data_IF_814486898861
#
_entry.id   IF_814486898861
#
_cell.length_a   1.000
_cell.length_b   1.000
_cell.length_c   1.000
_cell.angle_alpha   90.00
_cell.angle_beta   90.00
_cell.angle_gamma   90.00
#
_symmetry.space_group_name_H-M   'P 1'
#
loop_
_entity.id
_entity.type
_entity.pdbx_description
1 polymer ?
#
# COMPACT_ATOMS: atom_id res chain seq x y z
N UNK A 1 12.27 -7.84 9.26
CA UNK A 1 10.86 -9.04 9.58
C UNK A 1 10.06 -8.89 9.96
N UNK A 2 9.36 -9.77 9.60
CA UNK A 2 7.67 -10.04 9.78
C UNK A 2 7.68 -10.53 11.42
N UNK A 3 6.75 -9.46 12.13
CA UNK A 3 6.01 -10.02 13.68
C UNK A 3 5.07 -10.51 13.73
N UNK A 4 5.02 -11.72 14.61
CA UNK A 4 4.11 -12.57 14.73
C UNK A 4 4.02 -13.06 16.16
N UNK A 5 2.57 -13.09 16.74
CA UNK A 5 2.21 -12.71 17.96
C UNK A 5 1.41 -14.35 18.31
N UNK A 6 1.73 -14.89 18.98
CA UNK A 6 0.99 -15.99 19.55
C UNK A 6 -0.65 -15.82 20.12
N UNK A 7 -1.75 -16.05 19.51
CA UNK A 7 -2.53 -16.21 20.48
C UNK A 7 -3.23 -17.61 20.36
N UNK A 8 -4.19 -17.14 21.05
CA UNK A 8 -5.24 -18.99 21.33
C UNK A 8 -6.76 -18.00 21.51
N UNK A 9 -8.19 -18.93 21.74
CA UNK A 9 -9.39 -18.31 22.05
C UNK A 9 -9.29 -17.32 23.23
N UNK A 10 -10.32 -16.39 23.25
CA UNK A 10 -10.64 -15.33 24.34
C UNK A 10 -9.41 -14.31 24.50
N UNK A 11 -8.51 -14.30 23.66
CA UNK A 11 -7.17 -13.38 23.99
C UNK A 11 -7.57 -12.00 22.92
N UNK A 12 -6.88 -10.98 23.37
CA UNK A 12 -7.36 -10.11 23.01
C UNK A 12 -6.53 -9.96 21.76
N UNK A 13 -7.23 -9.30 20.49
CA UNK A 13 -6.13 -8.96 19.50
C UNK A 13 -5.04 -7.64 20.05
N UNK A 14 -3.76 -8.76 19.10
CA UNK A 14 -2.59 -7.59 18.92
C UNK A 14 -2.62 -6.29 18.91
N UNK A 15 -1.98 -5.43 19.59
CA UNK A 15 -1.98 -4.05 18.66
C UNK A 15 -1.08 -4.25 17.87
N UNK A 16 -1.87 -3.37 16.60
CA UNK A 16 -1.13 -3.04 15.47
C UNK A 16 -1.74 -4.59 14.48
N UNK A 17 -2.29 -5.15 14.91
CA UNK A 17 -2.30 -6.96 14.24
C UNK A 17 -3.04 -6.39 12.94
N UNK A 18 -2.67 -7.44 12.11
CA UNK A 18 -2.47 -6.60 9.96
C UNK A 18 -4.16 -7.14 9.64
N UNK A 19 -5.23 -6.54 9.31
CA UNK A 19 -6.45 -6.58 8.97
C UNK A 19 -6.35 -6.96 7.64
N UNK A 20 -6.86 -8.21 7.51
CA UNK A 20 -6.59 -8.98 6.00
C UNK A 20 -8.27 -8.85 4.92
N UNK A 21 -9.41 -8.38 6.28
CA UNK A 21 -10.55 -7.98 5.17
C UNK A 21 -11.75 -8.02 6.62
N UNK A 22 -12.93 -8.84 5.48
CA UNK A 22 -14.24 -8.59 6.67
C UNK A 22 -14.82 -10.18 6.39
N UNK A 23 -15.11 -10.94 7.64
CA UNK A 23 -16.25 -11.67 7.20
C UNK A 23 -17.74 -11.61 6.39
N UNK A 24 -18.44 -12.54 6.19
CA UNK A 24 -20.35 -11.93 5.63
C UNK A 24 -20.57 -11.36 6.31
N UNK A 25 -20.48 -11.02 7.64
CA UNK A 25 -21.42 -10.38 8.54
C UNK A 25 -20.72 -9.03 8.67
N UNK A 26 -19.89 -8.30 7.99
CA UNK A 26 -18.86 -7.73 8.18
C UNK A 26 -17.54 -7.52 9.69
N UNK A 27 -17.70 -8.96 10.22
CA UNK A 27 -16.21 -8.73 11.44
C UNK A 27 -15.33 -8.93 10.49
N UNK A 28 -14.13 -7.85 11.44
CA UNK A 28 -12.82 -8.06 11.31
C UNK A 28 -12.11 -9.57 10.72
N UNK A 29 -11.90 -9.51 10.12
CA UNK A 29 -10.71 -10.71 9.63
C UNK A 29 -9.07 -10.29 9.55
N UNK A 30 -8.38 -10.97 10.81
CA UNK A 30 -7.01 -10.84 10.74
C UNK A 30 -6.12 -11.85 9.60
N UNK A 31 -4.66 -10.92 9.85
CA UNK A 31 -3.82 -12.06 9.24
C UNK A 31 -2.96 -12.80 9.83
N UNK A 32 -3.23 -14.00 9.62
CA UNK A 32 -2.34 -14.98 10.61
C UNK A 32 -1.67 -15.99 9.96
N UNK A 33 -1.25 -17.11 10.79
CA UNK A 33 -0.70 -18.63 10.23
C UNK A 33 -1.21 -19.37 11.32
N UNK A 34 -1.08 -20.87 10.93
CA UNK A 34 -0.67 -21.65 11.84
C UNK A 34 -0.13 -23.01 11.58
N UNK A 35 0.33 -23.81 12.15
CA UNK A 35 0.40 -25.25 11.76
C UNK A 35 -0.48 -26.48 11.87
N UNK A 36 -0.34 -27.58 10.62
CA UNK A 36 -1.57 -28.24 10.61
C UNK A 36 -0.71 -29.25 9.94
N UNK A 37 -0.48 -30.23 10.06
CA UNK A 37 -0.06 -31.93 9.48
C UNK A 37 1.07 -31.46 8.99
N UNK A 38 2.33 -30.72 9.49
CA UNK A 38 3.91 -30.42 8.91
C UNK A 38 3.74 -29.84 8.11
N UNK A 39 2.57 -29.05 7.56
CA UNK A 39 2.61 -27.21 7.13
C UNK A 39 2.39 -26.50 7.86
N UNK A 40 3.38 -25.06 7.33
CA UNK A 40 2.72 -23.84 8.23
C UNK A 40 1.83 -23.11 7.35
N UNK A 41 0.48 -22.83 7.85
CA UNK A 41 -0.56 -22.36 6.94
C UNK A 41 -0.95 -20.97 7.21
N UNK A 42 -0.72 -20.11 5.70
CA UNK A 42 -1.89 -18.74 6.59
C UNK A 42 -3.00 -19.34 7.11
N UNK A 43 -3.30 -18.12 7.87
CA UNK A 43 -4.41 -18.80 8.53
C UNK A 43 -5.74 -17.19 8.17
N UNK A 44 -7.17 -17.47 8.13
CA UNK A 44 -7.70 -16.39 8.23
C UNK A 44 -8.64 -16.64 10.14
N UNK A 45 -7.93 -15.51 11.07
CA UNK A 45 -8.01 -15.35 12.35
C UNK A 45 -9.34 -14.37 12.29
N UNK A 46 -9.90 -14.93 13.26
CA UNK A 46 -11.86 -14.31 13.63
C UNK A 46 -11.39 -14.24 14.97
N UNK A 47 -11.00 -12.88 15.96
CA UNK A 47 -11.10 -12.68 17.30
C UNK A 47 -12.52 -13.08 17.74
N UNK A 48 -13.41 -12.81 16.91
CA UNK A 48 -15.07 -13.22 17.92
C UNK A 48 -15.46 -14.29 17.45
N UNK A 49 -14.92 -15.36 17.38
CA UNK A 49 -15.14 -16.25 17.01
C UNK A 49 -14.31 -17.45 17.96
N UNK A 50 -12.96 -17.06 18.53
CA UNK A 50 -11.95 -17.38 19.13
C UNK A 50 -11.43 -17.90 18.59
N UNK A 51 -11.07 -18.21 17.11
CA UNK A 51 -10.15 -19.11 16.28
C UNK A 51 -9.95 -18.31 15.21
N UNK A 52 -9.29 -19.62 14.56
CA UNK A 52 -8.25 -19.25 13.08
C UNK A 52 -8.80 -20.55 12.30
N UNK A 53 -8.84 -20.21 10.85
CA UNK A 53 -9.55 -21.60 10.06
C UNK A 53 -8.03 -21.17 8.96
N UNK A 54 -7.42 -22.60 8.85
CA UNK A 54 -6.45 -22.83 7.22
C UNK A 54 -7.08 -23.70 6.64
N UNK A 55 -6.72 -23.83 5.71
CA UNK A 55 -6.97 -24.35 4.19
C UNK A 55 -6.09 -25.59 4.07
N UNK A 56 -6.69 -26.48 4.16
CA UNK A 56 -5.67 -28.38 3.92
C UNK A 56 -6.77 -29.53 3.47
N UNK A 57 -6.38 -30.05 2.58
CA UNK A 57 -6.83 -31.52 2.21
C UNK A 57 -8.34 -30.90 1.39
N UNK A 58 -8.61 -30.06 0.73
CA UNK A 58 -9.75 -29.53 0.18
C UNK A 58 -11.15 -28.87 1.28
N UNK A 59 -10.57 -28.76 2.71
CA UNK A 59 -11.39 -28.48 3.92
C UNK A 59 -10.85 -27.26 4.61
N UNK A 60 -11.93 -26.31 4.79
CA UNK A 60 -11.46 -25.59 6.07
C UNK A 60 -11.09 -26.01 7.51
N UNK A 61 -9.99 -25.82 8.31
CA UNK A 61 -9.76 -26.25 9.37
C UNK A 61 -9.59 -25.14 10.28
N UNK A 62 -10.19 -25.52 11.74
CA UNK A 62 -10.39 -24.50 12.85
C UNK A 62 -9.45 -25.02 13.46
N UNK A 63 -8.62 -24.06 14.09
CA UNK A 63 -7.20 -23.90 15.02
C UNK A 63 -7.86 -22.99 15.96
N UNK A 64 -7.10 -23.39 17.10
CA UNK A 64 -7.21 -22.42 18.29
C UNK A 64 -5.98 -22.29 18.65
N UNK A 65 -5.08 -22.98 18.16
CA UNK A 65 -3.25 -21.86 18.49
C UNK A 65 -3.23 -21.37 17.20
N UNK A 66 -2.46 -20.52 16.97
CA UNK A 66 -2.53 -19.63 15.99
C UNK A 66 -1.56 -18.50 16.26
N UNK A 67 -0.40 -17.64 15.23
CA UNK A 67 0.11 -16.34 15.13
C UNK A 67 -0.55 -15.35 14.62
N UNK A 68 -0.97 -14.28 14.73
CA UNK A 68 -1.21 -13.53 14.04
C UNK A 68 -0.17 -12.00 13.72
N UNK A 69 -0.68 -11.81 12.90
CA UNK A 69 0.71 -10.89 11.86
C UNK A 69 0.94 -9.59 12.46
N UNK A 70 1.53 -9.37 12.99
CA UNK A 70 1.45 -7.67 13.62
C UNK A 70 2.62 -7.04 12.88
N UNK A 71 1.69 -5.05 13.30
CA UNK A 71 2.94 -3.99 12.47
C UNK A 71 2.38 -3.18 11.36
N UNK A 72 3.40 -2.57 10.70
CA UNK A 72 2.76 -1.76 9.65
C UNK A 72 3.66 -1.72 8.51
N UNK A 73 3.31 -1.12 7.52
CA UNK A 73 3.61 -1.00 5.77
C UNK A 73 3.83 -2.32 5.10
N UNK A 74 2.67 -2.56 5.25
CA UNK A 74 1.68 -3.48 4.52
C UNK A 74 0.77 -2.89 3.52
N UNK A 75 0.98 -3.88 2.31
CA UNK A 75 0.04 -3.34 1.09
C UNK A 75 -0.52 -4.90 0.56
N UNK A 76 -1.87 -4.47 -0.23
CA UNK A 76 -2.41 -5.43 -1.04
C UNK A 76 -2.05 -5.26 -2.49
N UNK A 77 -1.97 -6.13 -3.44
CA UNK A 77 -1.33 -6.23 -4.54
C UNK A 77 -2.75 -7.15 -5.35
N UNK A 78 -2.94 -6.59 -6.43
CA UNK A 78 -3.83 -7.53 -7.58
C UNK A 78 -2.54 -8.35 -8.34
N UNK A 79 -3.77 -9.57 -8.13
CA UNK A 79 -2.49 -10.82 -8.88
C UNK A 79 -3.41 -11.78 -9.15
N UNK A 80 -2.94 -13.02 -10.11
CA UNK A 80 -3.73 -13.86 -10.53
C UNK A 80 -2.73 -15.04 -11.29
N UNK A 81 -3.28 -16.52 -10.94
CA UNK A 81 -2.73 -17.55 -11.79
C UNK A 81 -1.23 -17.74 -10.87
N UNK A 82 -1.17 -17.32 -9.65
CA UNK A 82 -0.17 -18.24 -8.61
C UNK A 82 0.74 -17.21 -8.45
N UNK A 83 0.70 -15.68 -9.48
CA UNK A 83 1.84 -14.84 -9.63
C UNK A 83 2.00 -14.56 -7.98
N UNK A 84 3.22 -14.40 -7.58
CA UNK A 84 3.79 -13.70 -6.20
C UNK A 84 4.52 -12.81 -6.33
N UNK A 85 4.30 -11.14 -6.64
CA UNK A 85 5.33 -10.15 -6.45
C UNK A 85 6.40 -9.99 -5.53
N UNK A 86 7.29 -9.31 -5.46
CA UNK A 86 8.19 -8.99 -4.81
C UNK A 86 7.66 -8.34 -3.77
N UNK A 87 8.55 -8.50 -2.79
CA UNK A 87 8.32 -8.40 -1.17
C UNK A 87 6.85 -8.64 -0.27
N UNK A 88 6.31 -10.18 -1.15
CA UNK A 88 5.34 -10.72 -0.57
C UNK A 88 6.03 -11.10 0.78
N UNK A 89 4.97 -10.90 1.71
CA UNK A 89 4.99 -12.10 2.92
C UNK A 89 4.96 -13.45 2.59
N UNK A 90 6.24 -14.06 3.38
CA UNK A 90 6.09 -15.23 2.94
C UNK A 90 5.80 -15.94 4.21
N UNK A 91 4.28 -16.51 4.71
CA UNK A 91 3.89 -17.02 6.25
C UNK A 91 4.02 -18.67 6.51
N UNK A 92 4.25 -19.00 5.23
CA UNK A 92 3.81 -20.46 5.53
C UNK A 92 4.58 -21.27 4.69
N UNK A 93 5.26 -22.55 4.95
CA UNK A 93 5.49 -23.79 4.10
C UNK A 93 5.46 -24.76 4.29
N UNK A 94 4.88 -25.43 2.98
CA UNK A 94 4.26 -26.76 3.08
C UNK A 94 5.17 -27.78 3.60
N UNK A 95 5.54 -28.86 4.04
CA UNK A 95 6.26 -29.81 4.55
C UNK A 95 7.02 -30.27 3.53
N UNK A 96 7.41 -29.93 1.83
CA UNK A 96 7.81 -30.26 1.25
C UNK A 96 8.56 -29.36 0.94
N UNK A 97 9.02 -28.29 1.88
CA UNK A 97 9.43 -27.25 1.40
C UNK A 97 9.05 -25.82 0.50
N UNK A 98 7.62 -25.78 -0.12
CA UNK A 98 7.65 -24.68 -0.91
C UNK A 98 6.95 -23.46 -0.34
N UNK A 99 7.56 -22.41 -0.26
CA UNK A 99 6.88 -21.25 0.36
C UNK A 99 5.67 -21.12 -0.05
N UNK A 100 4.88 -20.86 1.17
CA UNK A 100 3.19 -20.08 0.72
C UNK A 100 3.30 -18.97 1.27
N UNK A 101 2.45 -17.95 0.83
CA UNK A 101 2.39 -16.50 0.63
C UNK A 101 0.87 -16.15 1.67
N UNK A 102 0.74 -15.13 1.52
CA UNK A 102 -0.91 -14.69 1.81
C UNK A 102 -1.46 -13.82 1.01
N UNK A 103 -2.43 -14.56 0.39
CA UNK A 103 -3.50 -13.82 -0.21
C UNK A 103 -4.62 -12.99 -0.02
N UNK A 104 -5.62 -12.57 -0.26
CA UNK A 104 -6.65 -12.21 -0.01
C UNK A 104 -7.96 -12.38 -1.36
N UNK A 105 -9.08 -12.42 -1.19
CA UNK A 105 -10.39 -12.34 -1.97
C UNK A 105 -11.44 -12.45 -2.10
N UNK A 106 -12.22 -11.85 -2.82
CA UNK A 106 -13.56 -11.80 -2.84
C UNK A 106 -14.09 -13.25 -2.47
N UNK A 107 -15.51 -13.76 -1.62
CA UNK A 107 -16.18 -14.57 -1.88
C UNK A 107 -17.07 -14.41 -1.10
N UNK A 108 -18.51 -14.80 -1.47
CA UNK A 108 -19.84 -14.72 -0.93
C UNK A 108 -19.91 -13.43 0.28
N UNK A 109 -19.81 -12.30 0.23
CA UNK A 109 -19.85 -10.64 0.65
C UNK A 109 -18.88 -10.86 1.73
N UNK A 110 -17.60 -11.58 1.87
CA UNK A 110 -16.50 -11.77 2.71
C UNK A 110 -15.22 -10.97 1.66
N UNK A 111 -14.15 -10.27 2.06
CA UNK A 111 -12.91 -10.16 1.92
C UNK A 111 -11.86 -11.08 2.75
N UNK A 112 -11.93 -12.31 2.03
CA UNK A 112 -10.76 -13.24 3.23
C UNK A 112 -9.71 -13.94 2.84
N UNK A 113 -9.09 -13.58 3.56
CA UNK A 113 -7.22 -14.25 3.76
C UNK A 113 -7.18 -15.78 3.78
N UNK A 114 -6.11 -16.20 2.71
CA UNK A 114 -6.11 -17.25 3.05
C UNK A 114 -4.45 -17.98 2.12
N UNK A 115 -4.01 -19.27 1.65
CA UNK A 115 -2.97 -19.60 0.98
C UNK A 115 -2.50 -19.67 -0.63
N UNK A 116 -1.84 -18.64 -0.82
CA UNK A 116 -1.18 -18.36 -1.87
C UNK A 116 -0.55 -19.54 -1.85
N UNK A 117 -0.97 -20.28 -3.52
CA UNK A 117 0.10 -21.81 -3.87
C UNK A 117 0.44 -21.44 -5.07
N UNK A 118 1.87 -21.33 -4.83
CA UNK A 118 2.42 -20.83 -6.31
C UNK A 118 2.14 -21.83 -7.30
N UNK A 119 2.77 -23.13 -6.87
CA UNK A 119 2.57 -24.41 -8.15
C UNK A 119 1.92 -24.62 -8.43
N UNK A 120 0.25 -24.40 -7.61
CA UNK A 120 -0.89 -24.68 -7.63
C UNK A 120 -1.78 -23.41 -8.49
N UNK A 121 -1.08 -22.42 -9.16
CA UNK A 121 -1.36 -21.09 -9.63
C UNK A 121 -2.91 -20.30 -8.97
N UNK A 122 -2.47 -20.56 -8.10
CA UNK A 122 -4.10 -19.92 -7.52
C UNK A 122 -3.87 -19.22 -5.55
N UNK A 123 -4.70 -18.51 -5.77
CA UNK A 123 -5.38 -18.24 -4.00
C UNK A 123 -6.30 -19.85 -3.42
N UNK A 124 -6.11 -20.30 -2.15
CA UNK A 124 -6.81 -21.04 -1.33
C UNK A 124 -7.67 -20.24 0.01
N UNK A 125 -8.82 -19.72 0.19
CA UNK A 125 -9.71 -19.16 0.98
C UNK A 125 -10.30 -20.72 2.18
N UNK A 126 -10.45 -20.47 3.56
CA UNK A 126 -11.01 -21.15 3.88
C UNK A 126 -12.65 -20.43 4.17
N UNK A 127 -13.24 -21.38 3.58
CA UNK A 127 -14.58 -20.99 3.86
C UNK A 127 -16.08 -21.44 3.82
N UNK A 128 -17.19 -21.85 4.74
CA UNK A 128 -18.29 -22.61 4.60
C UNK A 128 -17.65 -24.16 4.68
N UNK A 129 -16.54 -24.58 5.39
CA UNK A 129 -16.24 -25.97 5.63
C UNK A 129 -15.37 -26.19 4.69
N UNK A 130 -15.16 -25.77 3.52
CA UNK A 130 -14.08 -26.02 2.18
C UNK A 130 -13.01 -25.02 2.08
N UNK A 131 -12.04 -25.49 1.00
CA UNK A 131 -11.16 -25.34 0.71
C UNK A 131 -11.57 -23.97 -0.62
N UNK A 132 -11.38 -22.93 -1.04
CA UNK A 132 -12.54 -22.28 -1.74
C UNK A 132 -11.40 -21.92 -3.08
N UNK A 133 -11.16 -22.15 -4.26
CA UNK A 133 -9.98 -21.64 -4.67
C UNK A 133 -10.45 -20.57 -5.88
N UNK A 134 -9.36 -19.56 -5.82
CA UNK A 134 -9.69 -18.45 -6.18
C UNK A 134 -8.65 -17.76 -7.50
N UNK A 135 -8.76 -17.83 -8.72
CA UNK A 135 -7.43 -16.73 -9.54
C UNK A 135 -7.56 -15.82 -9.91
N UNK A 136 -8.13 -14.81 -8.92
CA UNK A 136 -7.94 -13.45 -9.02
C UNK A 136 -7.82 -13.18 -7.47
N UNK A 137 -6.98 -12.81 -7.08
CA UNK A 137 -6.90 -12.21 -5.88
C UNK A 137 -5.75 -10.93 -6.00
N UNK A 138 -5.47 -10.70 -3.95
CA UNK A 138 -4.85 -9.89 -3.88
C UNK A 138 -3.52 -10.03 -2.95
N UNK A 139 -2.49 -9.98 -3.04
CA UNK A 139 -1.15 -10.45 -2.48
C UNK A 139 -1.31 -9.78 -1.36
N UNK A 140 -0.41 -10.15 0.01
CA UNK A 140 0.24 -8.79 0.98
C UNK A 140 1.52 -8.85 0.69
N UNK A 141 2.10 -7.65 0.68
CA UNK A 141 3.28 -7.16 0.22
C UNK A 141 4.44 -6.57 1.51
N UNK A 142 5.02 -6.39 1.90
CA UNK A 142 5.92 -5.89 3.25
C UNK A 142 6.61 -4.78 2.17
N UNK A 143 5.89 -3.24 2.26
CA UNK A 143 6.46 -1.89 1.80
C UNK A 143 7.00 -0.99 2.85
N UNK A 144 7.87 -1.47 3.47
CA UNK A 144 8.73 -0.53 4.81
C UNK A 144 8.74 0.93 4.48
N UNK A 145 9.31 1.07 3.43
CA UNK A 145 9.84 2.25 2.65
C UNK A 145 9.46 2.75 1.40
N UNK A 146 9.82 3.92 0.99
CA UNK A 146 8.91 4.74 -0.24
C UNK A 146 9.82 4.23 -1.15
N UNK A 147 9.33 3.42 -2.58
CA UNK A 147 10.42 3.47 -3.98
C UNK A 147 10.22 4.40 -4.48
N UNK A 148 11.41 5.29 -4.42
CA UNK A 148 11.41 5.85 -5.64
C UNK A 148 12.45 6.04 -6.66
N UNK A 149 11.95 5.41 -7.72
CA UNK A 149 12.39 4.87 -9.13
C UNK A 149 12.89 5.67 -10.01
N UNK A 150 14.19 6.45 -9.96
CA UNK A 150 14.71 7.17 -11.30
C UNK A 150 13.91 6.95 -12.63
N UNK A 151 13.41 7.81 -13.83
CA UNK A 151 12.38 7.29 -15.16
C UNK A 151 13.29 7.85 -15.83
N UNK A 152 13.32 7.62 -16.98
CA UNK A 152 13.23 8.62 -18.12
C UNK A 152 12.21 9.41 -18.67
N UNK A 153 12.93 10.48 -19.19
CA UNK A 153 11.50 11.55 -19.73
C UNK A 153 10.68 10.56 -20.52
N UNK A 154 9.17 10.60 -20.50
CA UNK A 154 8.42 10.26 -21.44
C UNK A 154 7.84 8.47 -20.94
N UNK A 155 8.64 7.92 -19.99
CA UNK A 155 8.47 6.58 -19.09
C UNK A 155 7.79 6.37 -18.23
N UNK A 156 6.52 5.71 -17.59
CA UNK A 156 6.19 5.98 -16.20
C UNK A 156 6.60 4.39 -16.10
N UNK A 157 7.18 4.15 -14.93
CA UNK A 157 7.62 2.99 -14.01
C UNK A 157 6.37 2.21 -13.52
N UNK A 158 6.37 0.95 -14.31
CA UNK A 158 5.62 0.11 -13.32
C UNK A 158 4.82 0.39 -12.09
N UNK A 159 3.93 0.40 -11.58
CA UNK A 159 3.28 0.53 -10.28
C UNK A 159 3.41 2.37 -9.77
N UNK A 160 3.69 3.05 -11.17
CA UNK A 160 4.14 4.52 -10.68
C UNK A 160 2.78 5.20 -9.83
N UNK A 161 2.91 5.84 -8.89
CA UNK A 161 1.63 6.29 -7.83
C UNK A 161 1.02 7.66 -8.37
N UNK A 162 -0.21 7.39 -8.71
CA UNK A 162 -1.15 8.45 -9.53
C UNK A 162 -1.15 9.60 -8.36
N UNK A 163 -0.50 10.97 -8.73
CA UNK A 163 -0.83 11.93 -7.79
C UNK A 163 -1.78 12.36 -8.48
N UNK A 164 -2.51 12.66 -9.31
CA UNK A 164 -4.36 12.79 -9.86
C UNK A 164 -4.09 13.13 -11.42
N UNK A 165 -5.16 14.27 -11.80
CA UNK A 165 -5.18 14.05 -13.21
C UNK A 165 -5.23 15.64 -13.50
N UNK A 166 -4.35 15.70 -15.24
CA UNK A 166 -4.71 17.27 -15.23
C UNK A 166 -6.23 17.10 -15.89
N UNK A 167 -6.46 18.70 -16.53
CA UNK A 167 -7.63 18.82 -17.21
C UNK A 167 -8.76 18.58 -18.24
N UNK A 168 -7.39 17.35 -18.79
CA UNK A 168 -7.58 16.95 -19.98
C UNK A 168 -7.99 15.15 -19.53
N UNK A 169 -7.95 15.04 -17.87
CA UNK A 169 -8.07 13.59 -18.23
C UNK A 169 -6.55 13.06 -17.65
N UNK A 170 -5.55 13.46 -18.28
CA UNK A 170 -4.61 12.75 -18.49
C UNK A 170 -3.56 12.74 -16.85
N UNK A 171 -3.26 11.45 -16.74
CA UNK A 171 -2.82 11.02 -15.28
C UNK A 171 -1.37 11.87 -15.18
N UNK A 172 -1.88 12.19 -13.81
CA UNK A 172 -0.11 13.10 -12.68
C UNK A 172 0.15 12.13 -12.00
N UNK A 173 1.93 12.14 -12.42
CA UNK A 173 2.44 11.20 -11.21
C UNK A 173 3.37 11.47 -10.32
N UNK A 174 3.15 11.09 -9.17
CA UNK A 174 4.10 12.07 -7.96
C UNK A 174 5.47 11.42 -7.84
N UNK A 175 6.20 12.19 -8.42
CA UNK A 175 7.36 12.66 -8.87
C UNK A 175 8.21 13.51 -7.45
N UNK A 176 9.83 13.12 -7.17
CA UNK A 176 10.30 13.92 -6.91
C UNK A 176 11.90 14.23 -7.41
N UNK A 177 11.93 15.63 -7.25
CA UNK A 177 13.25 16.21 -7.97
C UNK A 177 14.25 17.17 -7.25
N UNK A 178 15.69 17.10 -7.64
CA UNK A 178 16.61 17.97 -7.65
C UNK A 178 16.34 19.10 -7.88
N UNK A 179 16.47 19.98 -7.11
CA UNK A 179 16.27 21.13 -7.51
C UNK A 179 17.22 22.74 -6.25
N UNK A 180 18.55 23.20 -6.20
CA UNK A 180 18.86 23.86 -5.42
C UNK A 180 18.92 23.23 -4.13
N UNK A 181 19.46 22.12 -4.19
CA UNK A 181 20.14 21.30 -2.89
C UNK A 181 18.92 21.12 -2.49
N UNK A 182 17.63 20.84 -2.38
CA UNK A 182 16.65 20.33 -2.02
C UNK A 182 16.09 19.30 -2.53
N UNK A 183 15.07 18.01 -2.19
CA UNK A 183 14.50 17.02 -2.95
C UNK A 183 13.50 17.33 -2.68
N UNK A 184 13.23 18.33 -3.49
CA UNK A 184 11.06 18.75 -3.56
C UNK A 184 10.01 17.92 -4.37
N UNK A 185 8.92 17.78 -3.61
CA UNK A 185 8.24 17.28 -4.35
C UNK A 185 7.74 17.62 -5.93
N UNK A 186 7.19 16.43 -7.18
CA UNK A 186 7.27 16.77 -8.39
C UNK A 186 6.02 16.36 -8.98
N UNK A 187 4.81 16.78 -9.61
CA UNK A 187 4.37 16.56 -10.83
C UNK A 187 5.03 16.30 -11.65
N UNK A 188 4.83 14.76 -12.13
CA UNK A 188 5.35 14.18 -13.30
C UNK A 188 4.56 13.90 -14.37
N UNK A 189 4.52 14.53 -15.49
CA UNK A 189 3.33 14.73 -16.80
C UNK A 189 4.45 13.93 -17.86
N UNK A 190 3.59 12.73 -18.09
CA UNK A 190 4.39 12.10 -19.12
C UNK A 190 4.47 12.14 -20.56
N UNK A 191 2.91 12.69 -20.94
CA UNK A 191 2.84 13.30 -21.97
C UNK A 191 4.11 14.86 -22.48
N UNK A 192 4.16 15.75 -21.44
CA UNK A 192 5.31 16.19 -21.73
C UNK A 192 6.78 16.15 -21.09
N UNK A 193 6.52 14.71 -21.19
CA UNK A 193 8.07 13.82 -20.85
C UNK A 193 9.02 14.50 -19.58
N UNK A 194 8.41 15.36 -18.96
CA UNK A 194 8.67 16.26 -17.73
C UNK A 194 8.17 16.26 -16.14
N UNK A 195 8.96 16.34 -15.18
CA UNK A 195 8.23 16.65 -14.04
C UNK A 195 8.25 18.02 -13.83
N UNK A 196 7.70 18.59 -12.80
CA UNK A 196 7.97 19.89 -12.10
C UNK A 196 7.84 20.01 -10.91
N UNK A 197 8.60 21.22 -10.10
CA UNK A 197 9.03 21.28 -8.83
C UNK A 197 8.08 23.11 -8.71
N UNK A 198 7.84 23.18 -7.37
CA UNK A 198 7.49 24.54 -6.86
C UNK A 198 8.55 24.99 -6.43
N UNK A 199 9.34 26.07 -6.71
CA UNK A 199 10.37 27.07 -6.08
C UNK A 199 10.52 28.37 -6.34
N UNK A 200 10.67 29.46 -5.60
CA UNK A 200 10.47 30.42 -5.52
C UNK A 200 8.83 31.35 -5.90
N UNK A 201 7.67 30.90 -5.44
CA UNK A 201 6.95 30.87 -7.12
C UNK A 201 6.52 31.29 -8.55
N UNK A 202 7.91 30.27 -8.88
CA UNK A 202 7.17 29.35 -10.12
C UNK A 202 7.91 28.01 -10.01
N UNK A 203 6.89 27.46 -10.97
CA UNK A 203 6.53 26.01 -12.03
C UNK A 203 8.33 25.70 -12.09
N UNK A 204 8.83 24.68 -11.96
CA UNK A 204 10.78 24.65 -12.74
C UNK A 204 10.47 23.09 -13.61
N UNK A 205 10.69 23.41 -14.13
CA UNK A 205 10.88 22.41 -15.18
C UNK A 205 11.53 21.24 -14.88
N UNK A 206 12.06 19.87 -14.49
CA UNK A 206 12.87 18.96 -14.50
C UNK A 206 13.20 17.75 -15.01
N UNK A 207 14.34 17.56 -15.84
CA UNK A 207 14.58 16.59 -16.69
C UNK A 207 15.07 15.34 -15.99
N UNK A 208 15.46 15.32 -14.75
CA UNK A 208 15.87 14.33 -13.85
C UNK A 208 15.09 14.44 -12.79
N UNK A 209 14.23 13.19 -12.65
CA UNK A 209 13.36 12.93 -11.07
C UNK A 209 13.70 11.31 -11.31
N UNK A 210 12.58 11.43 -9.97
CA UNK A 210 12.55 9.96 -9.32
C UNK A 210 10.67 9.85 -9.47
N UNK A 211 10.13 9.08 -9.58
CA UNK A 211 8.99 8.71 -9.50
C UNK A 211 8.62 7.54 -8.48
N UNK A 212 7.56 8.42 -7.46
CA UNK A 212 7.30 7.22 -6.45
C UNK A 212 6.27 6.16 -6.97
N UNK A 213 6.60 4.57 -6.75
CA UNK A 213 6.11 3.53 -7.17
C UNK A 213 5.70 2.06 -5.91
N UNK A 214 4.76 1.75 -6.06
CA UNK A 214 4.27 0.87 -5.20
C UNK A 214 2.69 1.55 -4.64
N UNK A 215 2.92 0.22 -4.04
CA UNK A 215 1.18 0.15 -3.48
C UNK A 215 1.36 1.09 -1.65
N UNK A 216 0.05 0.21 -1.56
CA UNK A 216 -0.45 0.91 0.21
C UNK A 216 -0.21 2.41 0.17
N UNK A 217 -0.85 3.24 -0.91
CA UNK A 217 -0.56 4.59 -0.55
C UNK A 217 -2.16 4.68 -0.57
N UNK A 218 -2.53 5.90 0.52
CA UNK A 218 -3.39 7.35 0.35
C UNK A 218 -3.51 8.18 0.42
N UNK A 219 -4.28 8.99 0.01
CA UNK A 219 -4.69 10.54 0.17
C UNK A 219 -5.30 10.93 1.25
N UNK A 220 -5.17 11.61 2.38
CA UNK A 220 -5.17 11.76 3.78
C UNK A 220 -6.07 13.51 3.59
N UNK A 221 -6.84 13.65 3.54
CA UNK A 221 -7.93 15.17 3.87
C UNK A 221 -7.10 15.52 5.19
N UNK A 222 -6.52 16.36 4.76
CA UNK A 222 -6.10 16.94 6.00
C UNK A 222 -6.98 18.52 6.97
N UNK A 223 -6.77 18.36 7.64
CA UNK A 223 -7.82 19.55 8.69
C UNK A 223 -6.78 20.56 9.42
N UNK A 224 -6.31 21.09 9.85
CA UNK A 224 -5.41 22.67 10.17
C UNK A 224 -3.97 22.39 10.26
N UNK A 225 -3.91 21.95 8.65
CA UNK A 225 -2.16 21.61 8.26
C UNK A 225 -1.78 20.88 9.05
N UNK A 226 -2.33 19.68 10.00
CA UNK A 226 -1.47 18.70 10.92
C UNK A 226 -0.90 17.46 9.41
N UNK A 227 0.27 17.43 9.29
CA UNK A 227 1.01 16.14 8.78
C UNK A 227 0.58 14.64 9.47
N UNK A 228 -0.13 13.69 8.79
CA UNK A 228 -0.73 12.66 9.49
C UNK A 228 0.27 11.83 9.76
N UNK A 229 0.47 10.88 10.73
CA UNK A 229 1.50 9.70 10.79
C UNK A 229 1.69 9.00 9.30
N UNK A 230 2.81 8.41 9.13
CA UNK A 230 3.58 7.89 8.02
C UNK A 230 2.93 8.46 6.58
N UNK A 231 2.88 9.55 6.42
CA UNK A 231 2.91 10.83 5.69
C UNK A 231 4.39 10.88 4.76
N UNK A 232 3.88 10.42 3.48
CA UNK A 232 5.25 10.01 2.42
C UNK A 232 5.95 11.57 2.50
N UNK A 233 7.15 11.62 2.31
CA UNK A 233 8.54 11.94 2.71
C UNK A 233 9.11 12.08 0.79
N UNK A 234 8.87 13.49 0.37
CA UNK A 234 9.86 13.49 -0.90
C UNK A 234 11.52 13.23 -0.75
N UNK A 235 11.65 14.21 0.28
CA UNK A 235 12.51 14.80 1.45
C UNK A 235 13.33 15.33 2.03
N UNK A 236 14.50 16.02 2.33
CA UNK A 236 14.73 16.84 3.83
C UNK A 236 15.26 18.34 2.66
N UNK A 237 14.73 19.26 3.17
CA UNK A 237 14.94 20.95 2.74
C UNK A 237 16.57 21.14 3.04
N UNK A 238 17.19 22.45 3.16
CA UNK A 238 18.05 22.92 3.15
C UNK A 238 18.60 23.29 4.76
N UNK A 239 17.06 22.86 5.63
CA UNK A 239 17.33 23.46 7.26
C UNK A 239 17.02 22.09 7.59
N UNK A 240 16.73 20.96 7.05
CA UNK A 240 16.88 20.07 8.01
C UNK A 240 15.15 19.77 8.12
N UNK A 241 14.33 20.22 7.51
CA UNK A 241 12.92 20.32 7.81
C UNK A 241 12.31 18.90 6.25
N UNK A 242 11.63 18.32 6.67
CA UNK A 242 11.01 17.50 5.91
C UNK A 242 9.76 17.72 5.09
N UNK A 243 9.95 17.54 3.68
CA UNK A 243 9.28 17.98 2.48
C UNK A 243 8.35 16.38 2.45
N UNK A 244 6.94 16.88 2.48
CA UNK A 244 6.04 16.20 2.07
C UNK A 244 5.12 16.08 0.74
N UNK A 245 4.43 15.34 0.59
CA UNK A 245 3.88 15.08 -0.79
C UNK A 245 2.41 15.42 -0.80
N UNK A 246 1.70 16.08 -0.92
CA UNK A 246 0.48 16.40 -1.24
C UNK A 246 0.02 16.66 -2.57
N UNK A 247 -1.55 16.59 -2.34
CA UNK A 247 -2.34 17.20 -3.70
C UNK A 247 -3.14 17.83 -3.32
N UNK A 248 -3.76 19.22 -4.70
CA UNK A 248 -4.92 19.68 -4.31
C UNK A 248 -5.47 20.12 -5.85
N UNK A 249 -6.88 20.36 -6.19
CA UNK A 249 -7.64 21.20 -7.23
C UNK A 249 -7.12 22.50 -7.40
N UNK A 250 -6.96 22.68 -9.15
CA UNK A 250 -6.87 23.87 -9.01
C UNK A 250 -7.07 23.76 -11.11
N UNK A 251 -8.06 24.62 -11.32
CA UNK A 251 -8.74 24.73 -12.42
C UNK A 251 -8.87 23.52 -13.11
N UNK A 252 -9.96 22.60 -12.39
CA UNK A 252 -10.29 21.48 -13.08
C UNK A 252 -8.59 20.32 -13.21
N UNK A 253 -7.50 20.52 -12.83
CA UNK A 253 -6.27 19.70 -12.65
C UNK A 253 -6.88 18.92 -11.12
N UNK A 254 -5.81 17.91 -10.97
CA UNK A 254 -6.06 17.21 -9.61
C UNK A 254 -4.56 17.44 -9.68
N UNK A 255 -3.34 17.96 -8.70
CA UNK A 255 -2.09 18.32 -8.89
C UNK A 255 -1.51 17.82 -7.65
N UNK A 256 -0.14 16.89 -7.63
CA UNK A 256 0.92 16.78 -6.35
C UNK A 256 1.40 17.93 -6.44
N UNK A 257 2.19 18.35 -5.12
CA UNK A 257 2.43 19.72 -4.84
C UNK A 257 3.78 19.08 -3.54
N UNK A 258 3.92 20.61 -2.95
CA UNK A 258 4.60 20.66 -1.92
C UNK A 258 4.04 21.31 -0.68
N UNK A 259 3.72 20.10 0.56
CA UNK A 259 2.75 20.52 1.29
C UNK A 259 4.20 21.66 2.33
N UNK A 260 3.64 23.01 2.33
CA UNK A 260 4.15 23.82 3.43
C UNK A 260 3.73 23.86 5.15
N UNK A 261 4.54 23.19 5.66
CA UNK A 261 4.09 23.71 7.52
C UNK A 261 4.02 24.55 7.72
N UNK A 262 5.46 25.50 7.00
CA UNK A 262 5.66 27.28 7.76
C UNK A 262 4.85 27.59 6.84
N UNK A 263 3.74 27.84 5.79
CA UNK A 263 3.27 28.20 5.46
C UNK A 263 1.33 27.87 5.35
N UNK A 264 1.26 26.83 5.84
CA UNK A 264 0.03 26.12 6.43
C UNK A 264 -0.71 25.97 4.97
N UNK A 265 0.05 25.64 3.60
CA UNK A 265 -0.79 25.00 2.90
C UNK A 265 -0.07 24.36 1.96
N UNK A 266 -0.45 23.95 0.66
CA UNK A 266 -0.25 23.15 -0.39
C UNK A 266 0.51 24.10 -1.27
N UNK A 267 1.36 23.92 -2.21
CA UNK A 267 1.76 25.30 -3.28
C UNK A 267 2.10 23.59 -4.24
N UNK A 268 1.08 24.09 -5.17
CA UNK A 268 1.34 23.25 -6.88
C UNK A 268 1.93 23.52 -8.15
N UNK A 269 2.47 23.08 -8.86
CA UNK A 269 2.86 23.50 -9.71
C UNK A 269 2.01 23.58 -11.19
N UNK A 270 1.80 24.73 -11.86
CA UNK A 270 0.89 24.77 -13.12
C UNK A 270 0.92 25.88 -13.58
N UNK A 271 0.67 25.90 -15.01
CA UNK A 271 0.67 27.11 -15.97
C UNK A 271 2.08 28.42 -15.89
N UNK A 272 3.43 27.71 -15.50
CA UNK A 272 4.70 28.43 -15.46
C UNK A 272 4.96 28.95 -13.70
N UNK A 273 3.64 28.61 -12.83
CA UNK A 273 3.55 29.52 -11.49
C UNK A 273 3.56 28.50 -10.75
N UNK A 274 3.87 28.56 -9.05
CA UNK A 274 3.58 27.86 -8.22
C UNK A 274 2.25 28.54 -7.52
N UNK A 275 1.25 27.66 -7.09
CA UNK A 275 0.04 27.72 -7.10
C UNK A 275 -0.08 27.43 -5.28
N UNK A 276 -0.64 28.47 -4.92
CA UNK A 276 -0.98 28.22 -3.27
C UNK A 276 -2.25 27.33 -3.27
N UNK A 277 -2.41 26.54 -2.34
CA UNK A 277 -3.51 25.75 -2.03
C UNK A 277 -4.10 25.51 -0.93
N UNK A 278 -4.98 25.98 -0.46
CA UNK A 278 -5.35 26.07 1.27
C UNK A 278 -6.05 24.30 1.40
N UNK A 279 -6.73 24.17 0.91
CA UNK A 279 -7.56 22.54 1.28
C UNK A 279 -6.79 21.54 0.42
N UNK A 280 -6.84 20.84 0.95
CA UNK A 280 -5.37 19.67 0.00
C UNK A 280 -5.23 18.44 0.98
N UNK A 281 -5.13 17.36 0.21
CA UNK A 281 -4.35 16.18 0.99
C UNK A 281 -3.19 15.94 1.30
N UNK A 282 -2.89 14.85 1.62
CA UNK A 282 -1.68 14.77 1.95
C UNK A 282 -1.34 12.87 2.03
N UNK A 283 -0.44 12.54 0.99
CA UNK A 283 0.13 10.82 0.52
C UNK A 283 0.47 10.61 2.35
N UNK A 284 -0.20 9.78 2.27
CA UNK A 284 0.23 8.76 3.41
C UNK A 284 0.36 7.23 3.44
N UNK A 285 1.33 6.38 3.59
CA UNK A 285 1.24 5.06 3.82
C UNK A 285 -0.08 4.15 4.61
N UNK A 286 -0.40 2.98 4.13
CA UNK A 286 -1.61 2.44 4.86
C UNK A 286 -1.16 1.03 5.32
#
# INVERSE_FOLDING_TARGET
METWVHSSPYQPVPPGAVVGGHDSDGTPIYVGRSFHEGDNLPAKVIPSKGCAYVCWGCKEIQKTHYEVLVGQGYAWVPCYGGAVPPNAVRSGTTRNGEPLYIGRGHHANSLTVGKIHPSHGCLYIPFGGNEVRLDSYEVLIRQAADQWVPTTPYHVPPNAVVGGYDSDRAPIYVGRAMHEGELLPAKFVPNKGSAYVCCGGYEINKTSFDVLCGYGYSWVHVYNHVIPPNAVMSGVGRNGNRLYVGRGHYQGSLTPGLVSQLQRCLFIPYGGREIRVDSYEVLCRV
#
